data_IF_338215979667
#
_entry.id   IF_338215979667
#
_cell.length_a   1.000
_cell.length_b   1.000
_cell.length_c   1.000
_cell.angle_alpha   90.00
_cell.angle_beta   90.00
_cell.angle_gamma   90.00
#
_symmetry.space_group_name_H-M   'P 1'
#
loop_
_entity.id
_entity.type
_entity.pdbx_description
1 polymer ?
#
# COMPACT_ATOMS: atom_id res chain seq x y z
N UNK A 1 -11.66 8.32 -8.66
CA UNK A 1 -12.14 7.57 -6.98
C UNK A 1 -11.48 9.00 -5.86
N UNK A 2 -12.07 9.01 -5.10
CA UNK A 2 -11.95 10.13 -3.98
C UNK A 2 -10.38 9.00 -2.98
N UNK A 3 -9.65 9.89 -1.89
CA UNK A 3 -8.88 9.03 -1.10
C UNK A 3 -10.14 8.65 -0.26
N UNK A 4 -10.96 9.11 -0.23
CA UNK A 4 -10.99 7.97 1.10
C UNK A 4 -12.15 6.87 0.65
N UNK A 5 -12.54 6.73 -0.93
CA UNK A 5 -12.85 5.41 -1.62
C UNK A 5 -11.55 4.35 -1.39
N UNK A 6 -10.37 5.30 -1.91
CA UNK A 6 -9.17 4.29 -1.78
C UNK A 6 -8.75 4.19 -0.39
N UNK A 7 -8.85 4.59 0.74
CA UNK A 7 -8.71 4.09 1.80
C UNK A 7 -9.40 2.59 2.40
N UNK A 8 -10.84 3.24 1.99
CA UNK A 8 -11.44 2.25 2.43
C UNK A 8 -11.66 1.05 1.75
N UNK A 9 -11.49 0.89 0.83
CA UNK A 9 -10.89 -0.55 -0.06
C UNK A 9 -9.57 -0.80 0.43
N UNK A 10 -8.70 -0.05 0.08
CA UNK A 10 -6.93 -0.41 1.24
C UNK A 10 -7.20 -1.15 2.51
N UNK A 11 -8.27 -0.88 3.67
CA UNK A 11 -8.22 -1.55 4.78
C UNK A 11 -9.35 -2.46 4.89
N UNK A 12 -10.30 -2.20 3.47
CA UNK A 12 -11.42 -4.08 3.21
C UNK A 12 -10.37 -4.47 3.14
N UNK A 13 -9.37 -5.11 1.94
CA UNK A 13 -8.72 -5.24 1.64
C UNK A 13 -7.68 -5.87 2.55
N UNK A 14 -7.05 -5.23 3.47
CA UNK A 14 -5.99 -5.32 4.60
C UNK A 14 -6.56 -6.27 5.83
N UNK A 15 -8.00 -5.99 6.30
CA UNK A 15 -8.69 -6.53 7.22
C UNK A 15 -9.51 -7.54 6.60
N UNK A 16 -9.86 -8.08 5.56
CA UNK A 16 -10.15 -9.49 5.23
C UNK A 16 -9.24 -10.17 6.09
N UNK A 17 -9.89 -11.35 6.64
CA UNK A 17 -9.30 -12.57 7.16
C UNK A 17 -8.05 -13.25 6.12
N UNK A 18 -7.05 -12.69 6.20
CA UNK A 18 -6.15 -13.63 5.68
C UNK A 18 -6.43 -14.95 5.38
N UNK A 19 -6.66 -15.86 4.04
CA UNK A 19 -7.34 -17.08 4.20
C UNK A 19 -6.24 -18.00 4.38
N UNK A 20 -6.11 -18.58 6.23
CA UNK A 20 -5.63 -19.14 6.38
C UNK A 20 -4.22 -19.90 6.41
N UNK A 21 -3.65 -19.04 5.41
CA UNK A 21 -2.36 -19.13 4.75
C UNK A 21 -1.15 -18.12 3.98
N UNK A 22 -1.80 -16.76 4.10
CA UNK A 22 -0.76 -15.76 4.16
C UNK A 22 -0.59 -14.77 5.29
N UNK A 23 0.40 -15.21 5.67
CA UNK A 23 1.15 -14.38 6.58
C UNK A 23 1.45 -12.75 6.31
N UNK A 24 1.35 -12.43 5.04
CA UNK A 24 1.33 -10.77 4.66
C UNK A 24 0.71 -10.58 3.29
N UNK A 25 -0.06 -9.45 2.85
CA UNK A 25 -0.57 -9.38 1.84
C UNK A 25 0.06 -7.94 1.83
N UNK A 26 0.50 -7.84 0.26
CA UNK A 26 1.37 -6.75 -0.60
C UNK A 26 0.22 -6.43 -1.80
N UNK A 27 -0.30 -4.81 -1.58
CA UNK A 27 -0.72 -4.42 -2.84
C UNK A 27 0.11 -3.53 -3.65
N UNK A 28 -0.06 -3.73 -5.14
CA UNK A 28 0.99 -3.26 -5.68
C UNK A 28 0.01 -1.84 -6.60
N UNK A 29 -0.61 -0.27 -6.05
CA UNK A 29 -0.87 0.73 -6.31
C UNK A 29 -0.08 0.88 -7.64
N UNK A 30 -1.22 1.46 -8.67
CA UNK A 30 -0.49 2.15 -10.02
C UNK A 30 -1.25 3.24 -10.38
N UNK A 31 -0.56 4.60 -9.98
CA UNK A 31 -1.68 5.76 -10.55
C UNK A 31 -0.50 5.90 -11.38
N UNK A 32 -1.42 6.13 -12.78
CA UNK A 32 -0.83 6.27 -14.36
C UNK A 32 -0.82 8.01 -13.90
N UNK A 33 -1.50 8.45 -13.59
CA UNK A 33 -1.61 9.91 -14.09
C UNK A 33 -0.88 11.01 -12.80
N UNK A 34 -0.51 10.38 -11.51
CA UNK A 34 0.42 10.48 -10.55
C UNK A 34 -0.24 11.31 -9.52
N UNK A 35 -1.82 11.49 -9.87
CA UNK A 35 -2.96 12.64 -9.84
C UNK A 35 -3.11 12.05 -7.52
N UNK A 36 -2.33 11.07 -7.26
CA UNK A 36 -2.45 10.91 -6.07
C UNK A 36 -0.94 10.72 -5.08
N UNK A 37 0.23 11.17 -5.89
CA UNK A 37 1.46 10.78 -5.49
C UNK A 37 1.45 11.54 -4.51
N UNK A 38 0.81 12.77 -4.13
CA UNK A 38 1.17 13.89 -2.74
C UNK A 38 0.17 13.37 -1.95
N UNK A 39 -0.95 13.21 -2.01
CA UNK A 39 -2.14 12.70 -0.80
C UNK A 39 -1.98 11.27 -0.46
N UNK A 40 -1.72 10.45 -0.95
CA UNK A 40 -0.38 8.86 -0.65
C UNK A 40 -0.33 9.09 0.38
N UNK A 41 0.66 10.07 0.53
CA UNK A 41 1.86 10.36 1.50
C UNK A 41 1.24 10.66 2.98
N UNK A 42 -0.02 11.28 2.89
CA UNK A 42 -0.75 11.88 3.89
C UNK A 42 -1.67 10.11 4.66
N UNK A 43 -2.16 9.60 3.60
CA UNK A 43 -2.53 8.32 3.58
C UNK A 43 -2.52 7.38 5.25
N UNK A 44 -3.12 7.65 6.20
CA UNK A 44 -3.14 6.51 7.21
C UNK A 44 -4.21 5.70 7.45
N UNK A 45 -3.19 3.96 7.14
CA UNK A 45 -3.85 3.09 7.10
C UNK A 45 -3.92 2.13 8.61
N UNK A 46 -4.78 1.68 9.05
CA UNK A 46 -4.95 0.86 10.46
C UNK A 46 -4.04 -0.38 10.57
N UNK A 47 -3.97 -1.35 9.59
CA UNK A 47 -3.74 -2.73 9.40
C UNK A 47 -2.43 -2.52 8.22
N UNK A 48 -1.99 -1.42 7.53
CA UNK A 48 -0.81 -1.52 6.43
C UNK A 48 -0.07 -0.36 6.50
N UNK A 49 1.14 -0.53 6.16
CA UNK A 49 2.41 0.47 5.89
C UNK A 49 2.24 0.94 4.55
N UNK A 50 2.36 1.94 4.16
CA UNK A 50 2.54 2.84 2.71
C UNK A 50 4.14 2.52 2.19
N UNK A 51 4.64 2.14 1.39
CA UNK A 51 5.57 1.97 0.99
C UNK A 51 6.11 2.67 -0.25
N UNK A 52 6.43 3.96 -0.31
CA UNK A 52 6.58 5.23 -1.84
C UNK A 52 8.20 4.87 -2.23
N UNK A 53 7.69 3.93 -3.53
CA UNK A 53 9.36 3.55 -4.35
C UNK A 53 9.84 5.10 -4.99
N UNK A 54 10.87 4.89 -4.72
CA UNK A 54 11.67 6.00 -5.63
C UNK A 54 13.09 5.74 -6.35
N UNK A 55 13.76 6.52 -6.77
CA UNK A 55 15.27 6.10 -7.36
C UNK A 55 16.19 5.76 -6.47
N UNK A 56 16.25 6.17 -5.29
CA UNK A 56 17.05 5.91 -4.23
C UNK A 56 16.97 4.92 -3.13
N UNK A 57 15.73 4.30 -3.57
CA UNK A 57 15.55 3.28 -2.30
C UNK A 57 14.99 1.92 -3.18
N UNK A 58 14.77 1.57 -3.70
CA UNK A 58 14.41 0.39 -4.65
C UNK A 58 14.91 -0.79 -3.97
N UNK A 59 16.56 -0.94 -3.54
CA UNK A 59 16.65 -1.82 -2.81
C UNK A 59 16.25 -2.66 -1.43
N UNK A 60 16.16 -0.92 -0.16
CA UNK A 60 15.18 -0.99 0.56
C UNK A 60 13.91 -1.24 0.40
N UNK A 61 13.32 -1.24 -0.33
CA UNK A 61 12.25 -1.67 -0.32
C UNK A 61 11.94 -3.18 -0.87
N UNK A 62 12.60 -3.80 -1.38
CA UNK A 62 13.10 -4.91 -2.29
C UNK A 62 12.96 -5.93 -0.94
N UNK A 63 14.27 -5.48 -0.04
CA UNK A 63 14.70 -6.26 1.42
C UNK A 63 13.67 -5.98 1.89
N UNK A 64 12.76 -5.10 2.35
CA UNK A 64 11.68 -4.97 2.77
C UNK A 64 10.25 -6.34 2.82
N UNK A 65 10.11 -6.11 1.96
CA UNK A 65 8.86 -7.39 1.44
C UNK A 65 9.48 -8.58 1.18
N UNK A 66 10.80 -8.67 0.72
CA UNK A 66 11.51 -10.47 1.16
C UNK A 66 11.80 -11.08 2.06
N UNK A 67 12.08 -9.89 3.20
CA UNK A 67 12.21 -10.66 4.76
C UNK A 67 10.76 -11.14 5.02
#
# INVERSE_FOLDING_TARGET
>A
MNLTEIKKTLEENFNKDASDSSKRSIIFWYDAEGEFAEDIKELELDNAKILHLSDNNSFCIKYRIEK
#
